data_IF_172317183734
#
_entry.id   IF_172317183734
#
_cell.length_a   1.000
_cell.length_b   1.000
_cell.length_c   1.000
_cell.angle_alpha   90.00
_cell.angle_beta   90.00
_cell.angle_gamma   90.00
#
_symmetry.space_group_name_H-M   'P 1'
#
loop_
_entity.id
_entity.type
_entity.pdbx_description
1 polymer ?
#
# COMPACT_ATOMS: atom_id res chain seq x y z
N UNK A 1 -22.60 6.37 31.33
CA UNK A 1 -23.59 7.74 30.80
C UNK A 1 -22.73 8.33 29.76
N UNK A 2 -22.61 7.97 28.55
CA UNK A 2 -22.46 9.12 27.34
C UNK A 2 -23.23 8.89 26.52
N UNK A 3 -24.15 9.77 27.14
CA UNK A 3 -25.52 10.75 26.20
C UNK A 3 -24.77 11.97 26.40
N UNK A 4 -23.83 12.17 25.18
CA UNK A 4 -23.30 13.33 24.73
C UNK A 4 -24.27 13.28 22.95
N UNK A 5 -25.38 14.06 23.18
CA UNK A 5 -26.39 13.73 21.99
C UNK A 5 -25.37 15.52 21.01
N UNK A 6 -24.65 14.80 20.04
CA UNK A 6 -24.22 15.27 19.22
C UNK A 6 -24.95 15.83 18.01
N UNK A 7 -25.46 17.40 18.40
CA UNK A 7 -26.90 18.09 17.66
C UNK A 7 -26.13 18.47 16.50
N UNK A 8 -25.76 17.63 15.40
CA UNK A 8 -25.29 18.01 14.09
C UNK A 8 -26.70 18.84 13.73
N UNK A 9 -26.78 19.86 13.02
CA UNK A 9 -27.67 20.95 12.90
C UNK A 9 -28.71 20.23 11.83
N UNK A 10 -30.13 20.83 12.20
CA UNK A 10 -31.26 19.98 11.72
C UNK A 10 -31.34 20.11 10.05
N UNK A 11 -32.25 18.82 9.14
CA UNK A 11 -32.47 18.99 7.95
C UNK A 11 -31.43 19.29 6.60
N UNK A 12 -30.59 18.64 6.20
CA UNK A 12 -30.21 18.03 5.12
C UNK A 12 -30.71 17.00 4.66
N UNK A 13 -31.83 16.87 3.42
CA UNK A 13 -32.79 15.48 3.53
C UNK A 13 -31.88 14.86 2.16
N UNK A 14 -30.77 14.94 2.30
CA UNK A 14 -29.87 14.19 1.18
C UNK A 14 -29.72 13.23 1.14
N UNK A 15 -29.89 12.65 0.10
CA UNK A 15 -29.89 10.99 0.32
C UNK A 15 -28.22 10.80 0.58
N UNK A 16 -28.11 9.05 1.05
CA UNK A 16 -26.79 8.53 1.53
C UNK A 16 -26.06 8.50 0.80
N UNK A 17 -24.61 9.05 0.85
CA UNK A 17 -23.45 8.96 -0.03
C UNK A 17 -23.48 7.41 0.10
N UNK A 18 -23.38 7.04 -1.27
CA UNK A 18 -23.08 5.56 -1.93
C UNK A 18 -21.75 5.30 -2.33
N UNK A 19 -20.83 4.18 -1.55
CA UNK A 19 -19.56 3.78 -1.29
C UNK A 19 -19.66 2.49 -2.05
N UNK A 20 -19.13 2.44 -3.12
CA UNK A 20 -19.07 1.24 -4.07
C UNK A 20 -17.48 0.64 -3.06
N UNK A 21 -17.32 -0.80 -3.13
CA UNK A 21 -16.09 -1.26 -2.58
C UNK A 21 -15.85 -2.51 -3.83
N UNK A 22 -15.03 -2.17 -4.87
CA UNK A 22 -14.28 -2.82 -6.11
C UNK A 22 -13.36 -3.95 -5.29
N UNK A 23 -14.09 -4.97 -4.74
CA UNK A 23 -12.66 -6.41 -4.39
C UNK A 23 -11.87 -7.38 -5.36
N UNK A 24 -10.97 -6.92 -5.44
CA UNK A 24 -10.07 -7.64 -6.55
C UNK A 24 -9.71 -9.06 -5.39
N UNK A 25 -10.08 -9.90 -6.26
CA UNK A 25 -9.92 -11.33 -5.96
C UNK A 25 -8.40 -11.38 -5.10
N UNK A 26 -7.97 -12.11 -3.86
CA UNK A 26 -6.64 -12.01 -2.88
C UNK A 26 -6.18 -10.64 -2.30
N UNK A 27 -7.36 -9.40 -1.78
CA UNK A 27 -7.66 -8.23 -1.69
C UNK A 27 -7.35 -8.62 -0.17
N UNK A 28 -6.25 -7.65 0.38
CA UNK A 28 -6.73 -8.01 2.27
C UNK A 28 -7.75 -7.63 2.86
N UNK A 29 -8.26 -8.28 3.90
CA UNK A 29 -9.51 -7.75 4.46
C UNK A 29 -9.21 -6.48 5.41
N UNK A 30 -8.39 -6.43 5.81
CA UNK A 30 -8.05 -5.51 7.48
C UNK A 30 -8.23 -4.21 6.58
N UNK A 31 -7.09 -3.87 5.40
CA UNK A 31 -7.16 -2.74 4.69
C UNK A 31 -9.30 -2.02 4.21
N UNK A 32 -9.79 -3.33 3.54
CA UNK A 32 -10.77 -2.93 3.59
C UNK A 32 -11.91 -2.83 4.32
N UNK A 33 -11.53 -3.46 5.56
CA UNK A 33 -12.10 -3.58 6.40
C UNK A 33 -12.03 -2.41 7.08
N UNK A 34 -11.03 -1.40 7.25
CA UNK A 34 -10.89 -0.61 7.65
C UNK A 34 -11.04 0.97 7.07
N UNK A 35 -11.50 0.65 5.48
CA UNK A 35 -12.44 1.88 4.78
C UNK A 35 -13.92 1.54 5.09
N UNK A 36 -14.62 0.14 5.05
CA UNK A 36 -16.13 -0.16 5.40
C UNK A 36 -16.12 0.49 7.10
N UNK A 37 -15.76 -0.10 7.89
CA UNK A 37 -16.23 0.44 9.33
C UNK A 37 -16.13 1.68 9.76
N UNK A 38 -15.86 2.75 9.30
CA UNK A 38 -15.43 4.15 9.69
C UNK A 38 -17.03 4.70 9.30
N UNK A 39 -17.92 4.32 7.86
CA UNK A 39 -18.64 4.26 7.02
C UNK A 39 -19.67 3.89 8.52
N UNK A 40 -19.96 3.13 8.47
CA UNK A 40 -20.71 2.26 9.66
C UNK A 40 -20.85 2.77 10.68
N UNK A 41 -19.60 3.12 11.02
CA UNK A 41 -20.04 3.98 12.53
C UNK A 41 -20.25 5.64 12.68
N UNK A 42 -20.05 5.89 11.62
CA UNK A 42 -20.57 7.24 11.09
C UNK A 42 -22.02 7.28 11.29
N UNK A 43 -22.96 6.10 10.52
CA UNK A 43 -24.08 6.33 10.19
C UNK A 43 -25.30 5.88 12.01
N UNK A 44 -23.95 4.91 12.61
CA UNK A 44 -24.10 4.69 14.10
C UNK A 44 -24.37 5.89 15.14
N UNK A 45 -23.02 6.63 15.15
CA UNK A 45 -23.05 7.40 15.94
C UNK A 45 -24.10 8.76 15.73
N UNK A 46 -23.96 8.85 14.87
CA UNK A 46 -24.76 10.34 13.94
C UNK A 46 -26.38 9.71 14.09
N UNK A 47 -26.37 8.52 14.34
CA UNK A 47 -28.13 8.22 14.27
C UNK A 47 -28.57 8.66 12.75
N UNK A 48 -27.99 8.99 12.13
CA UNK A 48 -28.11 9.14 10.32
C UNK A 48 -28.12 8.39 9.63
N UNK A 49 -28.91 7.80 8.48
CA UNK A 49 -28.18 7.30 6.91
C UNK A 49 -27.41 8.32 6.50
N UNK A 50 -26.01 8.59 6.77
CA UNK A 50 -25.18 9.17 5.82
C UNK A 50 -24.51 8.73 4.82
N UNK A 51 -23.89 7.39 4.85
CA UNK A 51 -23.22 6.68 4.41
C UNK A 51 -24.20 5.11 3.98
N UNK A 52 -24.28 4.65 2.70
CA UNK A 52 -24.48 3.60 2.41
C UNK A 52 -23.09 2.75 1.32
N UNK A 53 -23.36 1.35 1.07
CA UNK A 53 -22.62 0.62 0.40
C UNK A 53 -22.91 -0.43 -0.04
N UNK A 54 -22.22 -0.64 -1.60
CA UNK A 54 -22.38 -2.18 -2.13
C UNK A 54 -21.14 -2.45 -2.71
N UNK A 55 -20.66 -3.96 -2.03
CA UNK A 55 -19.70 -4.56 -2.43
C UNK A 55 -20.05 -5.24 -4.44
N UNK A 56 -18.49 -4.81 -4.95
CA UNK A 56 -18.71 -5.29 -6.18
C UNK A 56 -17.54 -5.78 -6.50
N UNK A 57 -17.79 -7.50 -7.48
CA UNK A 57 -17.22 -8.35 -8.04
C UNK A 57 -16.68 -7.94 -8.98
N UNK A 58 -15.82 -9.10 -9.70
CA UNK A 58 -15.26 -9.01 -11.30
C UNK A 58 -17.00 -9.62 -11.73
N UNK A 59 -17.10 -10.63 -11.19
CA UNK A 59 -18.08 -11.33 -12.27
C UNK A 59 -19.47 -11.58 -11.22
N UNK A 60 -20.02 -11.00 -9.85
CA UNK A 60 -20.71 -10.62 -9.24
C UNK A 60 -20.96 -12.00 -7.93
N UNK A 61 -20.08 -13.06 -8.27
CA UNK A 61 -19.62 -13.93 -7.48
C UNK A 61 -18.99 -13.17 -6.08
N UNK A 62 -18.95 -14.40 -4.96
CA UNK A 62 -18.32 -13.92 -3.63
C UNK A 62 -17.03 -13.67 -3.97
N UNK A 63 -16.22 -12.64 -3.44
CA UNK A 63 -14.23 -11.94 -3.55
C UNK A 63 -14.01 -12.42 -2.38
N UNK A 64 -13.08 -13.62 -2.68
CA UNK A 64 -12.31 -14.11 -1.21
C UNK A 64 -11.03 -12.84 -0.92
N UNK A 65 -10.90 -12.93 0.00
CA UNK A 65 -10.07 -12.56 0.62
C UNK A 65 -8.82 -13.41 0.80
N UNK A 66 -7.62 -12.50 1.16
CA UNK A 66 -6.28 -13.35 0.97
C UNK A 66 -6.16 -13.75 2.22
N UNK A 67 -6.88 -13.93 2.86
CA UNK A 67 -7.17 -14.55 4.76
C UNK A 67 -8.19 -15.84 4.39
N UNK A 68 -8.52 -16.16 3.74
CA UNK A 68 -9.98 -16.67 3.07
C UNK A 68 -11.23 -16.49 3.36
N UNK A 69 -11.56 -15.43 3.73
CA UNK A 69 -12.91 -15.15 3.75
C UNK A 69 -13.35 -14.50 2.92
N UNK A 70 -14.89 -14.64 2.64
CA UNK A 70 -14.97 -14.47 1.18
C UNK A 70 -16.12 -13.31 1.51
N UNK A 71 -16.21 -12.22 0.83
CA UNK A 71 -17.61 -11.28 1.04
C UNK A 71 -18.54 -11.39 -0.61
N UNK A 72 -19.45 -11.40 0.10
CA UNK A 72 -20.60 -11.24 -0.91
C UNK A 72 -20.82 -10.30 -2.04
N UNK A 73 -20.67 -10.28 -3.06
CA UNK A 73 -21.19 -9.17 -3.81
C UNK A 73 -22.45 -9.00 -4.28
N UNK A 74 -23.16 -7.50 -3.89
CA UNK A 74 -24.07 -6.84 -4.09
C UNK A 74 -24.39 -6.69 -6.11
N UNK A 75 -23.39 -6.42 -6.64
CA UNK A 75 -23.17 -6.10 -7.88
C UNK A 75 -22.24 -6.92 -9.11
N UNK A 76 -21.37 -6.86 -9.75
CA UNK A 76 -20.23 -7.04 -10.99
C UNK A 76 -20.17 -5.56 -11.63
N UNK A 77 -18.60 -5.67 -11.95
CA UNK A 77 -18.52 -4.70 -12.63
C UNK A 77 -19.28 -4.41 -14.35
N UNK A 78 -19.38 -3.28 -14.82
CA UNK A 78 -20.19 -2.74 -15.54
C UNK A 78 -21.73 -2.51 -15.05
N UNK A 79 -22.32 -3.19 -13.69
CA UNK A 79 -23.01 -3.04 -13.00
C UNK A 79 -23.65 -1.37 -12.91
N UNK A 80 -25.42 -0.75 -13.65
CA UNK A 80 -25.43 0.43 -13.59
C UNK A 80 -25.87 0.90 -11.76
N UNK A 81 -24.72 1.14 -10.95
CA UNK A 81 -25.01 1.74 -10.19
C UNK A 81 -24.43 3.63 -9.72
N UNK A 82 -25.13 4.15 -9.09
CA UNK A 82 -25.56 5.31 -8.85
C UNK A 82 -24.39 5.52 -7.24
N UNK A 83 -23.26 5.87 -8.06
CA UNK A 83 -22.05 6.08 -7.19
C UNK A 83 -21.29 7.14 -6.78
N UNK A 84 -21.45 7.59 -5.50
CA UNK A 84 -20.62 9.00 -5.22
C UNK A 84 -18.91 8.68 -4.74
N UNK A 85 -18.97 7.43 -4.54
CA UNK A 85 -17.15 6.96 -4.28
C UNK A 85 -17.57 5.63 -5.10
N UNK A 86 -16.47 5.41 -5.33
CA UNK A 86 -15.69 3.80 -5.56
C UNK A 86 -14.52 3.46 -5.05
N UNK A 87 -14.12 3.06 -4.23
CA UNK A 87 -12.87 2.32 -3.87
C UNK A 87 -12.16 0.69 -3.94
N UNK A 88 -11.37 0.47 -4.81
CA UNK A 88 -10.85 -0.39 -5.52
C UNK A 88 -9.73 -1.28 -4.45
N UNK A 89 -9.79 -2.35 -3.88
CA UNK A 89 -9.32 -3.36 -3.03
C UNK A 89 -8.49 -4.21 -3.72
N UNK A 90 -7.21 -3.90 -3.89
CA UNK A 90 -6.66 -4.69 -4.22
C UNK A 90 -5.68 -5.44 -3.43
N UNK A 91 -4.64 -6.50 -3.43
CA UNK A 91 -3.85 -7.07 -2.61
C UNK A 91 -3.03 -7.97 -3.14
N UNK A 92 -2.30 -8.88 -2.12
CA UNK A 92 -1.64 -9.73 -3.57
C UNK A 92 -0.62 -9.53 -4.14
N UNK A 93 -0.74 -10.25 -5.58
CA UNK A 93 -0.01 -9.42 -6.58
C UNK A 93 -0.97 -8.22 -7.37
N UNK A 94 -0.91 -6.98 -7.39
CA UNK A 94 -1.61 -6.38 -8.24
C UNK A 94 -1.20 -6.53 -9.91
N UNK A 95 -0.13 -6.37 -10.16
CA UNK A 95 0.27 -6.39 -10.97
C UNK A 95 0.33 -7.58 -12.30
N UNK A 96 -0.64 -8.49 -11.83
CA UNK A 96 -1.12 -9.35 -12.46
C UNK A 96 -2.19 -9.34 -12.61
N UNK A 97 -3.02 -8.33 -12.40
CA UNK A 97 -4.54 -8.24 -12.96
C UNK A 97 -4.51 -7.60 -13.84
N UNK A 98 -5.27 -8.30 -14.83
CA UNK A 98 -5.49 -7.70 -16.40
C UNK A 98 -6.93 -8.16 -16.26
N UNK A 99 -8.12 -7.10 -16.42
CA UNK A 99 -9.25 -6.99 -16.49
C UNK A 99 -9.79 -6.23 -17.54
N UNK A 100 -9.89 -5.87 -18.85
CA UNK A 100 -10.41 -4.74 -19.49
C UNK A 100 -11.86 -3.58 -19.56
N UNK A 101 -12.47 -4.44 -19.48
CA UNK A 101 -13.43 -4.56 -18.76
C UNK A 101 -13.83 -3.41 -17.32
N UNK A 102 -13.18 -3.95 -16.36
CA UNK A 102 -12.94 -3.54 -15.01
C UNK A 102 -12.30 -2.01 -15.16
N UNK A 103 -11.02 -2.19 -16.13
CA UNK A 103 -10.44 -0.57 -16.47
C UNK A 103 -11.61 0.36 -17.12
N UNK A 104 -11.99 -0.27 -17.97
CA UNK A 104 -13.09 0.72 -18.33
C UNK A 104 -14.30 1.21 -18.10
N UNK A 105 -14.93 0.30 -16.88
CA UNK A 105 -16.06 0.85 -16.07
C UNK A 105 -14.64 1.63 -14.95
N UNK A 106 -14.04 1.44 -14.55
CA UNK A 106 -13.85 2.72 -13.53
C UNK A 106 -13.63 4.08 -14.37
N UNK A 107 -13.03 4.39 -15.25
CA UNK A 107 -13.05 5.27 -16.72
C UNK A 107 -14.67 5.67 -17.11
N UNK A 108 -15.20 4.92 -16.67
CA UNK A 108 -16.75 5.65 -17.47
C UNK A 108 -17.00 6.35 -16.03
N UNK A 109 -17.19 5.69 -14.56
CA UNK A 109 -17.34 6.22 -13.56
C UNK A 109 -16.75 7.44 -13.12
N UNK A 110 -15.11 7.60 -13.10
CA UNK A 110 -14.77 8.88 -13.19
C UNK A 110 -15.06 9.97 -13.94
N UNK A 111 -15.84 9.43 -15.59
CA UNK A 111 -16.47 10.82 -16.40
C UNK A 111 -17.68 11.10 -15.69
N UNK A 112 -18.14 10.24 -15.13
CA UNK A 112 -19.76 10.99 -14.34
C UNK A 112 -19.40 11.07 -12.93
N UNK A 113 -18.11 11.80 -12.70
CA UNK A 113 -17.76 12.41 -11.64
C UNK A 113 -17.82 11.37 -10.37
N UNK A 114 -17.69 10.42 -10.29
CA UNK A 114 -17.33 9.09 -9.02
C UNK A 114 -15.91 9.23 -8.22
N UNK A 115 -15.77 10.09 -7.65
CA UNK A 115 -14.89 10.31 -7.03
C UNK A 115 -13.96 8.28 -6.62
N UNK A 116 -12.72 7.71 -7.08
CA UNK A 116 -12.41 7.30 -7.17
C UNK A 116 -11.25 7.33 -5.97
N UNK A 117 -10.95 5.67 -5.64
CA UNK A 117 -10.03 5.96 -4.59
C UNK A 117 -9.40 3.89 -4.86
N UNK A 118 -7.91 4.05 -4.35
CA UNK A 118 -7.53 2.90 -4.21
C UNK A 118 -6.95 2.46 -2.63
N UNK A 119 -7.14 1.00 -2.22
CA UNK A 119 -6.77 0.65 -1.21
C UNK A 119 -5.31 -0.25 -1.50
N UNK A 120 -4.70 -0.26 -0.51
CA UNK A 120 -2.90 -1.25 -0.58
C UNK A 120 -2.97 -1.22 -1.62
N UNK A 121 -3.17 -2.45 -2.80
CA UNK A 121 -2.91 -2.23 -4.17
C UNK A 121 -3.94 -2.11 -5.34
N UNK A 122 -4.85 -1.14 -4.78
CA UNK A 122 -5.92 -0.74 -6.13
C UNK A 122 -5.08 0.75 -6.46
N UNK A 123 -4.54 1.21 -6.41
CA UNK A 123 -3.82 2.05 -7.19
C UNK A 123 -2.96 1.75 -8.17
N UNK A 124 -2.37 0.59 -8.50
CA UNK A 124 -1.81 -0.27 -9.66
C UNK A 124 -2.87 -0.45 -10.36
N UNK A 125 -3.97 -0.73 -9.80
CA UNK A 125 -4.83 -1.21 -11.25
C UNK A 125 -5.54 0.60 -11.35
N UNK A 126 -5.69 1.52 -11.08
CA UNK A 126 -5.82 2.75 -10.91
C UNK A 126 -4.80 3.23 -12.30
N UNK A 127 -3.93 3.55 -11.92
CA UNK A 127 -2.36 3.45 -12.87
C UNK A 127 -2.58 2.78 -14.09
N UNK A 128 -3.01 1.36 -14.20
CA UNK A 128 -3.69 0.75 -15.33
C UNK A 128 -4.83 1.18 -16.12
N UNK A 129 -5.83 1.35 -15.78
CA UNK A 129 -7.14 2.74 -15.96
C UNK A 129 -6.84 4.02 -16.32
N UNK A 130 -5.39 4.32 -16.41
CA UNK A 130 -4.92 5.57 -16.76
C UNK A 130 -5.75 6.68 -15.98
N UNK A 131 -5.68 6.55 -14.48
CA UNK A 131 -6.60 7.15 -13.61
C UNK A 131 -5.68 8.17 -12.86
N UNK A 132 -4.41 8.14 -12.82
CA UNK A 132 -3.77 8.84 -11.71
C UNK A 132 -2.67 9.63 -12.75
N UNK A 133 -2.58 9.72 -13.89
CA UNK A 133 -1.84 10.92 -14.42
C UNK A 133 -2.19 11.96 -14.22
N UNK A 134 -1.19 13.00 -13.45
CA UNK A 134 -1.68 14.28 -13.04
C UNK A 134 -1.87 14.82 -11.76
N UNK A 135 -1.97 13.08 -10.84
CA UNK A 135 -2.58 13.23 -9.52
C UNK A 135 -1.66 12.82 -8.60
N UNK A 136 -1.04 13.53 -6.95
CA UNK A 136 -0.39 12.75 -6.14
C UNK A 136 -1.37 11.56 -5.79
N UNK A 137 -1.07 10.34 -5.35
CA UNK A 137 -1.52 9.29 -5.24
C UNK A 137 -0.47 7.97 -4.09
N UNK A 138 -0.54 7.53 -3.26
CA UNK A 138 -0.10 6.03 -2.47
C UNK A 138 -0.32 5.05 -2.60
N UNK A 139 0.33 3.99 -2.80
CA UNK A 139 0.24 2.72 -2.80
C UNK A 139 0.85 1.90 -1.63
N UNK A 140 0.42 0.71 -1.49
CA UNK A 140 1.55 0.13 -0.38
C UNK A 140 2.92 0.18 -0.28
N UNK A 141 3.65 0.10 0.64
CA UNK A 141 5.01 0.02 0.51
C UNK A 141 5.56 -1.11 -0.32
N UNK A 142 4.79 -2.35 -0.31
CA UNK A 142 5.81 -3.67 -0.83
C UNK A 142 5.40 -3.78 -2.04
N UNK A 143 4.24 -2.80 -2.63
CA UNK A 143 4.35 -2.87 -4.37
C UNK A 143 4.37 -1.85 -5.07
N UNK A 144 5.30 -0.70 -4.33
CA UNK A 144 6.06 0.45 -5.19
C UNK A 144 6.56 0.41 -5.46
N UNK A 145 7.91 -0.75 -5.43
CA UNK A 145 9.00 -0.83 -6.30
C UNK A 145 8.62 -1.39 -6.99
N UNK A 146 8.22 -2.53 -7.90
CA UNK A 146 7.37 -2.83 -9.00
C UNK A 146 6.52 -1.83 -9.91
N UNK A 147 6.02 -1.27 -9.21
CA UNK A 147 4.85 -0.30 -9.42
C UNK A 147 5.92 0.92 -10.37
N UNK A 148 7.00 1.28 -10.06
CA UNK A 148 7.81 2.45 -10.80
C UNK A 148 8.76 1.71 -11.52
N UNK A 149 8.36 0.48 -12.35
CA UNK A 149 9.38 -0.07 -12.95
C UNK A 149 8.30 -0.09 -14.30
N UNK A 150 7.02 0.06 -14.11
CA UNK A 150 5.65 -0.17 -14.90
C UNK A 150 5.45 1.46 -14.95
N UNK A 151 5.82 2.34 -14.00
CA UNK A 151 5.38 3.97 -13.77
C UNK A 151 5.90 4.73 -13.44
N UNK A 152 7.20 5.12 -14.32
CA UNK A 152 8.43 5.70 -13.36
C UNK A 152 8.09 7.16 -13.22
N UNK A 153 6.82 7.56 -14.46
CA UNK A 153 6.71 9.08 -14.46
C UNK A 153 5.34 9.57 -13.74
N UNK A 154 4.92 8.55 -12.97
CA UNK A 154 3.57 9.01 -12.34
C UNK A 154 4.13 9.45 -10.61
N UNK A 155 3.34 10.49 -10.05
CA UNK A 155 3.90 11.46 -8.91
C UNK A 155 3.24 10.07 -7.80
N UNK A 156 4.04 9.48 -7.77
CA UNK A 156 3.95 8.32 -6.24
C UNK A 156 4.40 9.07 -4.91
N UNK A 157 3.45 8.89 -4.40
CA UNK A 157 4.17 9.77 -2.24
C UNK A 157 4.26 8.31 -1.51
N UNK A 158 5.13 8.42 -1.15
CA UNK A 158 5.60 7.33 0.20
C UNK A 158 4.63 7.54 1.34
N UNK A 159 3.86 8.07 1.45
CA UNK A 159 3.11 8.38 2.58
C UNK A 159 1.54 7.21 2.96
N UNK A 160 1.02 7.47 3.78
CA UNK A 160 0.35 6.83 4.82
C UNK A 160 -1.78 6.44 3.81
N UNK A 161 -2.27 7.83 3.14
CA UNK A 161 -2.73 8.79 1.88
C UNK A 161 -2.65 9.62 1.56
N UNK A 162 -3.25 9.24 0.31
CA UNK A 162 -3.71 10.86 -0.36
C UNK A 162 -4.76 11.28 -0.47
N UNK A 163 -5.15 12.49 -0.47
CA UNK A 163 -6.66 12.80 -1.02
C UNK A 163 -6.04 14.20 -2.20
N UNK A 164 -6.01 13.75 -3.37
CA UNK A 164 -6.20 14.98 -4.61
C UNK A 164 -7.51 15.04 -5.02
N UNK A 165 -7.79 16.17 -4.91
CA UNK A 165 -9.45 16.09 -5.87
C UNK A 165 -10.01 15.05 -5.27
N UNK A 166 -10.47 14.39 -6.63
CA UNK A 166 -11.31 13.33 -6.83
C UNK A 166 -10.36 11.83 -6.90
N UNK A 167 -9.50 11.93 -6.19
CA UNK A 167 -8.46 10.66 -6.43
C UNK A 167 -8.31 10.61 -4.70
N UNK A 168 -8.56 9.51 -4.09
CA UNK A 168 -8.44 8.99 -2.70
C UNK A 168 -7.60 7.41 -2.64
N UNK A 169 -6.35 7.24 -2.45
CA UNK A 169 -5.46 6.54 -2.00
C UNK A 169 -5.02 6.20 -0.85
N UNK A 170 -4.82 5.15 -0.50
CA UNK A 170 -3.99 4.49 0.77
C UNK A 170 -3.47 3.06 0.72
N UNK A 171 -2.36 3.38 1.31
CA UNK A 171 -1.13 2.33 1.40
C UNK A 171 -1.81 0.92 1.97
N UNK A 172 -2.88 0.99 2.69
CA UNK A 172 -3.85 -0.09 3.31
C UNK A 172 -3.60 0.20 5.14
N UNK A 173 -3.08 -1.47 5.66
CA UNK A 173 -3.18 -1.69 6.81
C UNK A 173 -4.78 -1.03 7.49
N UNK A 174 -4.14 -0.14 8.88
CA UNK A 174 -5.05 0.81 9.11
C UNK A 174 -5.20 2.10 8.47
N UNK A 175 -4.31 2.37 7.34
CA UNK A 175 -4.18 3.71 6.63
C UNK A 175 -5.42 4.32 6.15
N UNK A 176 -6.60 3.38 5.63
CA UNK A 176 -8.13 3.22 5.09
C UNK A 176 -8.69 4.43 6.35
N UNK A 177 -8.55 3.64 7.35
CA UNK A 177 -9.76 4.55 8.77
C UNK A 177 -9.16 5.85 8.71
N UNK A 178 -7.94 6.35 8.86
CA UNK A 178 -7.25 7.52 8.95
C UNK A 178 -7.66 8.62 7.93
N UNK A 179 -7.61 7.46 6.60
CA UNK A 179 -7.99 8.76 5.41
C UNK A 179 -9.65 8.77 5.53
N UNK A 180 -10.39 7.95 6.06
CA UNK A 180 -12.12 7.48 6.11
C UNK A 180 -12.40 9.07 7.11
N UNK A 181 -11.14 9.13 8.28
CA UNK A 181 -11.68 10.18 9.43
C UNK A 181 -11.46 11.42 8.70
N UNK A 182 -10.10 12.02 7.93
CA UNK A 182 -10.20 13.04 7.16
C UNK A 182 -11.47 13.44 6.04
N UNK A 183 -12.10 12.18 4.87
CA UNK A 183 -13.28 12.63 5.00
C UNK A 183 -14.62 12.49 5.50
N UNK A 184 -14.43 12.40 6.51
CA UNK A 184 -16.06 12.36 7.55
C UNK A 184 -15.83 14.03 8.12
N UNK A 185 -14.70 14.24 8.37
CA UNK A 185 -14.28 15.46 9.00
C UNK A 185 -14.81 16.40 7.72
N UNK A 186 -14.36 16.58 6.93
CA UNK A 186 -14.44 16.99 5.70
C UNK A 186 -16.08 17.35 5.04
N UNK A 187 -16.63 16.07 5.29
CA UNK A 187 -18.39 16.32 4.81
C UNK A 187 -19.27 15.91 5.84
N UNK A 188 -18.85 16.12 7.39
CA UNK A 188 -19.85 15.66 8.60
C UNK A 188 -19.67 16.34 9.76
N UNK A 189 -18.09 17.24 9.31
CA UNK A 189 -17.56 17.80 10.38
C UNK A 189 -16.68 17.30 11.52
N UNK A 190 -15.88 17.52 12.05
CA UNK A 190 -14.38 17.22 12.79
C UNK A 190 -15.13 16.53 14.34
N UNK A 191 -16.16 17.09 14.37
CA UNK A 191 -16.52 16.01 16.26
C UNK A 191 -17.51 14.78 15.72
N UNK A 192 -18.00 14.61 14.47
CA UNK A 192 -18.53 13.27 14.28
C UNK A 192 -17.16 12.56 14.36
N UNK A 193 -16.35 13.29 13.43
CA UNK A 193 -15.24 12.05 12.72
C UNK A 193 -13.97 11.41 14.09
N UNK A 194 -14.30 13.02 14.93
CA UNK A 194 -13.32 12.23 15.93
C UNK A 194 -14.02 11.31 16.92
N UNK A 195 -15.36 11.30 16.85
CA UNK A 195 -16.19 10.19 17.92
C UNK A 195 -16.34 9.15 16.60
N UNK A 196 -16.03 8.90 15.93
CA UNK A 196 -15.44 7.73 14.97
C UNK A 196 -14.73 7.19 15.57
N UNK A 197 -13.10 7.97 15.19
CA UNK A 197 -12.15 7.46 15.78
C UNK A 197 -12.11 7.11 17.30
N UNK A 198 -12.94 7.99 18.30
CA UNK A 198 -12.58 6.97 19.75
C UNK A 198 -13.51 5.59 19.95
N UNK A 199 -14.55 5.50 18.68
CA UNK A 199 -15.33 4.12 18.76
C UNK A 199 -14.08 3.09 18.62
N UNK A 200 -13.25 3.33 17.46
CA UNK A 200 -12.64 2.18 16.87
C UNK A 200 -10.85 2.46 17.68
N UNK A 201 -10.88 2.99 18.86
CA UNK A 201 -9.94 3.33 20.13
C UNK A 201 -8.72 3.63 19.15
N UNK A 202 -8.90 4.92 18.42
CA UNK A 202 -7.79 5.15 17.26
C UNK A 202 -7.44 6.44 18.24
N UNK A 203 -6.29 6.23 19.21
CA UNK A 203 -6.26 7.42 20.20
C UNK A 203 -4.76 8.37 19.52
N UNK A 204 -4.50 7.64 18.85
CA UNK A 204 -3.67 8.94 17.52
C UNK A 204 -4.37 8.61 16.47
N UNK A 205 -4.91 10.12 15.47
CA UNK A 205 -5.22 10.06 14.14
C UNK A 205 -3.96 10.25 13.30
N UNK A 206 -3.65 9.08 12.05
CA UNK A 206 -2.31 9.49 11.79
C UNK A 206 -2.45 10.60 10.29
N UNK A 207 -1.20 11.53 10.39
CA UNK A 207 -1.56 12.27 8.57
C UNK A 207 -1.43 11.89 7.97
N UNK A 208 -1.92 12.25 6.88
CA UNK A 208 -1.60 11.61 5.41
C UNK A 208 -0.08 10.65 4.82
N UNK A 209 0.51 12.53 5.06
CA UNK A 209 1.73 12.55 4.87
C UNK A 209 2.88 11.71 5.64
N UNK A 210 2.12 10.75 6.84
CA UNK A 210 2.93 10.05 7.76
C UNK A 210 3.80 8.94 7.17
N UNK A 211 4.77 8.38 7.45
CA UNK A 211 5.29 7.30 7.40
C UNK A 211 4.42 5.68 6.81
N UNK A 212 4.44 5.04 5.80
CA UNK A 212 3.73 3.49 6.44
C UNK A 212 4.76 2.75 6.88
N UNK A 213 6.04 3.00 7.12
CA UNK A 213 6.58 2.19 7.89
C UNK A 213 7.31 2.96 9.37
N UNK A 214 7.97 1.87 10.30
CA UNK A 214 8.41 2.27 11.67
C UNK A 214 9.85 3.15 11.10
N UNK A 215 9.89 3.61 11.94
CA UNK A 215 11.45 4.60 11.69
C UNK A 215 12.80 3.66 11.84
N UNK A 216 13.68 3.46 10.91
CA UNK A 216 14.61 2.75 11.21
C UNK A 216 15.66 2.47 12.74
N UNK A 217 15.52 3.41 12.95
CA UNK A 217 15.82 3.14 14.77
C UNK A 217 15.23 1.82 15.70
N UNK A 218 14.02 2.05 15.25
CA UNK A 218 12.78 1.18 16.03
C UNK A 218 12.96 -0.35 15.34
N UNK A 219 12.76 -0.43 13.87
CA UNK A 219 12.83 -1.41 13.35
C UNK A 219 14.49 -2.10 13.20
N UNK A 220 15.59 -1.74 13.58
CA UNK A 220 16.41 -1.90 13.78
C UNK A 220 17.18 -2.18 15.42
N UNK A 221 16.54 -1.36 16.40
CA UNK A 221 16.74 -1.62 17.45
C UNK A 221 18.15 -0.87 17.74
N UNK A 222 18.68 0.27 16.92
CA UNK A 222 19.80 0.75 16.68
C UNK A 222 19.66 2.40 16.76
N UNK A 223 20.62 3.06 17.89
CA UNK A 223 20.37 4.41 18.15
C UNK A 223 21.27 5.04 17.78
N UNK A 224 22.64 4.58 16.70
CA UNK A 224 23.57 5.16 16.36
C UNK A 224 23.53 5.94 15.17
N UNK A 225 23.23 7.23 15.14
CA UNK A 225 22.96 7.77 14.12
C UNK A 225 23.45 7.82 12.91
N UNK A 226 24.59 7.86 12.80
CA UNK A 226 25.40 7.69 11.66
C UNK A 226 25.24 6.29 10.51
N UNK A 227 25.25 5.33 11.98
CA UNK A 227 25.37 4.14 10.97
C UNK A 227 23.58 3.92 10.95
N UNK A 228 22.49 4.72 11.06
CA UNK A 228 21.12 4.78 10.03
C UNK A 228 21.10 5.58 9.50
N UNK A 229 22.19 6.97 9.17
CA UNK A 229 22.53 7.31 8.18
C UNK A 229 22.98 6.60 6.80
N UNK A 230 23.82 5.49 6.63
CA UNK A 230 24.66 5.18 6.00
C UNK A 230 23.50 3.44 5.92
N UNK A 231 22.32 3.32 6.21
CA UNK A 231 21.45 2.29 6.53
C UNK A 231 20.41 2.83 5.21
N UNK A 232 20.19 3.73 5.78
CA UNK A 232 19.13 4.50 4.93
C UNK A 232 19.59 4.84 3.61
N UNK A 233 21.01 5.07 3.31
CA UNK A 233 21.45 5.47 1.80
C UNK A 233 21.51 4.22 1.42
N UNK A 234 21.75 3.21 2.02
CA UNK A 234 21.91 1.83 1.11
C UNK A 234 20.53 1.41 0.21
N UNK A 235 19.55 2.05 1.52
CA UNK A 235 18.21 1.39 0.87
C UNK A 235 17.70 1.70 -0.03
N UNK A 236 18.08 3.32 -0.61
CA UNK A 236 18.14 4.30 -1.37
C UNK A 236 18.95 3.84 -3.12
N UNK A 237 20.16 3.10 -2.68
CA UNK A 237 21.11 3.19 -3.45
C UNK A 237 21.22 1.73 -4.27
N UNK A 238 20.55 0.45 -4.38
CA UNK A 238 20.62 -0.63 -4.40
C UNK A 238 20.33 -0.69 -5.43
N UNK A 239 19.74 0.10 -6.65
CA UNK A 239 20.27 -0.17 -8.13
C UNK A 239 21.57 0.07 -8.35
N UNK A 240 22.34 1.18 -8.29
CA UNK A 240 23.32 1.70 -7.98
C UNK A 240 24.17 1.66 -6.92
N UNK A 241 25.02 0.52 -6.51
CA UNK A 241 25.05 0.51 -4.93
C UNK A 241 26.61 1.39 -4.94
N UNK A 242 26.16 2.43 -3.41
CA UNK A 242 27.83 3.51 -3.57
C UNK A 242 28.74 2.60 -2.85
N UNK A 243 30.10 3.33 -3.38
CA UNK A 243 31.61 2.61 -2.97
C UNK A 243 31.16 2.42 -1.30
N UNK A 244 32.29 1.88 -0.64
CA UNK A 244 31.79 1.79 0.78
C UNK A 244 32.89 3.17 1.19
N UNK A 245 33.95 3.45 0.98
CA UNK A 245 34.63 4.75 1.19
C UNK A 245 33.65 5.59 1.45
N UNK A 246 32.64 5.82 0.48
CA UNK A 246 31.43 7.06 -0.01
C UNK A 246 30.53 6.82 1.55
N UNK A 247 30.34 5.64 1.73
CA UNK A 247 29.24 5.39 2.62
C UNK A 247 29.95 5.92 4.10
N UNK A 248 31.32 5.54 4.33
CA UNK A 248 32.01 5.88 5.77
C UNK A 248 32.02 7.10 5.57
N UNK A 249 32.43 8.19 4.64
CA UNK A 249 32.45 9.61 4.70
C UNK A 249 31.13 10.10 5.11
N UNK A 250 29.62 8.78 4.55
CA UNK A 250 28.58 9.82 4.84
C UNK A 250 28.44 10.01 6.74
N UNK A 251 28.98 8.25 6.71
CA UNK A 251 28.96 8.55 8.27
C UNK A 251 29.85 9.52 8.99
N UNK A 252 30.95 10.07 8.50
CA UNK A 252 32.04 10.48 8.98
C UNK A 252 32.92 9.73 9.94
N UNK A 253 33.18 8.49 9.73
CA UNK A 253 34.35 8.14 10.07
C UNK A 253 35.04 7.06 9.15
N UNK A 254 35.90 6.10 9.58
CA UNK A 254 37.15 4.89 8.65
C UNK A 254 36.04 4.40 8.25
N UNK A 255 36.42 3.68 6.99
CA UNK A 255 35.70 2.52 6.47
C UNK A 255 36.09 1.22 7.62
N UNK A 256 37.17 0.71 8.50
CA UNK A 256 37.33 -0.15 9.33
C UNK A 256 36.88 0.31 10.77
N UNK A 257 36.17 1.52 11.05
CA UNK A 257 35.11 1.89 12.04
C UNK A 257 33.76 1.77 11.44
N UNK A 258 33.51 1.96 10.47
CA UNK A 258 32.03 1.49 9.96
C UNK A 258 31.63 0.04 9.71
N UNK A 259 32.92 -0.53 9.30
CA UNK A 259 32.75 -1.95 9.55
C UNK A 259 32.19 -2.77 10.81
N UNK A 260 33.23 -1.93 11.92
CA UNK A 260 32.94 -2.38 13.19
C UNK A 260 31.59 -2.40 13.46
N UNK A 261 31.17 -1.28 13.27
CA UNK A 261 29.85 -0.72 13.85
C UNK A 261 28.68 -1.66 12.76
N UNK A 262 29.14 -2.06 11.53
CA UNK A 262 28.36 -3.22 11.35
C UNK A 262 28.14 -4.27 12.29
N UNK A 263 29.45 -4.96 12.17
CA UNK A 263 29.34 -6.12 12.88
C UNK A 263 29.05 -6.07 14.77
N UNK A 264 29.15 -4.73 15.22
CA UNK A 264 28.63 -5.05 16.45
C UNK A 264 27.43 -4.48 16.69
N UNK A 265 26.38 -4.12 15.87
CA UNK A 265 25.22 -3.51 15.64
C UNK A 265 24.29 -4.33 14.85
N UNK A 266 24.60 -5.24 13.76
CA UNK A 266 23.85 -5.88 13.01
C UNK A 266 24.26 -7.32 13.09
N UNK A 267 25.43 -7.46 13.53
CA UNK A 267 26.16 -8.92 13.74
C UNK A 267 26.76 -9.47 12.34
N UNK A 268 26.83 -8.55 11.09
CA UNK A 268 27.14 -8.89 9.84
C UNK A 268 28.05 -7.23 9.34
N UNK A 269 29.09 -7.64 8.25
CA UNK A 269 29.82 -6.92 7.49
C UNK A 269 28.78 -5.94 6.65
N UNK A 270 29.49 -4.92 6.39
CA UNK A 270 28.67 -3.87 5.69
C UNK A 270 28.46 -4.15 4.04
N UNK A 271 29.25 -5.07 3.58
CA UNK A 271 29.26 -5.49 2.22
C UNK A 271 28.30 -6.98 2.00
N UNK A 272 27.82 -7.81 3.18
CA UNK A 272 27.01 -8.54 3.50
C UNK A 272 25.11 -7.84 3.86
N UNK A 273 25.86 -6.87 4.34
CA UNK A 273 23.90 -6.44 4.69
C UNK A 273 23.93 -5.84 3.69
N UNK A 274 24.88 -4.77 2.69
CA UNK A 274 23.76 -4.47 1.22
C UNK A 274 24.07 -5.46 0.13
N UNK A 275 24.59 -6.14 0.09
CA UNK A 275 23.93 -7.77 -0.58
C UNK A 275 23.05 -8.08 -0.19
N UNK A 276 22.40 -8.29 0.88
CA UNK A 276 21.21 -8.40 1.93
C UNK A 276 19.99 -7.70 1.03
N UNK A 277 20.60 -6.32 1.55
CA UNK A 277 18.95 -5.31 1.26
C UNK A 277 19.08 -5.45 -0.78
N UNK A 278 19.76 -5.75 -1.29
CA UNK A 278 20.00 -6.37 -3.06
C UNK A 278 18.88 -7.06 -3.44
N UNK A 279 19.57 -8.44 -2.47
CA UNK A 279 18.63 -9.67 -2.55
C UNK A 279 16.97 -9.82 -2.20
N UNK A 280 16.69 -9.33 -1.03
CA UNK A 280 15.42 -8.74 -0.84
C UNK A 280 14.65 -8.25 -1.57
N UNK A 281 15.13 -6.92 -2.21
CA UNK A 281 14.79 -6.33 -3.43
C UNK A 281 14.16 -6.91 -4.80
N UNK A 282 15.10 -7.84 -5.06
CA UNK A 282 15.31 -9.05 -5.77
C UNK A 282 13.98 -9.74 -6.18
N UNK A 283 13.99 -10.48 -4.21
CA UNK A 283 12.93 -11.37 -4.20
C UNK A 283 11.18 -10.75 -4.16
N UNK A 284 11.26 -9.39 -3.95
CA UNK A 284 10.09 -8.47 -4.15
C UNK A 284 9.68 -8.42 -5.77
N UNK A 285 11.13 -8.18 -6.76
CA UNK A 285 11.02 -7.57 -7.98
C UNK A 285 10.32 -9.66 -8.77
N UNK A 286 10.44 -10.25 -8.40
CA UNK A 286 10.33 -11.36 -8.96
C UNK A 286 9.43 -12.02 -8.79
N UNK A 287 8.31 -12.02 -7.44
CA UNK A 287 7.19 -12.08 -6.72
C UNK A 287 5.95 -11.22 -7.85
N UNK A 288 6.81 -9.84 -7.67
CA UNK A 288 5.59 -8.86 -7.91
C UNK A 288 5.87 -8.27 -9.63
N UNK A 289 6.47 -9.06 -10.50
CA UNK A 289 6.96 -8.42 -11.65
C UNK A 289 7.27 -9.29 -12.92
N UNK A 290 7.12 -9.48 -14.23
CA UNK A 290 7.36 -10.40 -14.96
C UNK A 290 8.86 -9.99 -15.40
N UNK A 291 9.74 -8.91 -14.78
CA UNK A 291 11.15 -8.71 -15.04
C UNK A 291 11.72 -10.37 -15.71
N UNK A 292 12.39 -10.21 -16.56
CA UNK A 292 13.31 -11.31 -16.51
C UNK A 292 14.50 -11.32 -15.70
N UNK A 293 15.15 -12.77 -15.35
CA UNK A 293 16.26 -12.76 -14.03
C UNK A 293 17.23 -11.96 -14.45
N UNK A 294 17.68 -11.56 -15.60
CA UNK A 294 18.85 -10.59 -15.96
C UNK A 294 18.38 -9.18 -15.83
N UNK A 295 17.07 -8.74 -16.10
CA UNK A 295 16.60 -7.51 -15.55
C UNK A 295 15.80 -7.09 -14.07
N UNK A 296 15.91 -8.38 -13.35
CA UNK A 296 15.79 -8.16 -11.68
C UNK A 296 17.63 -8.05 -11.85
N UNK A 297 18.18 -8.80 -12.16
CA UNK A 297 19.79 -8.82 -11.52
C UNK A 297 20.18 -7.09 -11.68
N UNK A 298 20.00 -6.38 -12.72
CA UNK A 298 20.20 -5.26 -13.22
C UNK A 298 19.65 -4.36 -12.80
N UNK A 299 18.14 -4.64 -11.90
CA UNK A 299 17.59 -3.49 -10.89
C UNK A 299 17.78 -3.79 -10.04
N UNK A 300 18.96 -4.48 -9.63
CA UNK A 300 19.33 -5.09 -8.18
C UNK A 300 20.82 -4.34 -7.98
N UNK A 301 21.26 -4.31 -8.97
CA UNK A 301 23.00 -3.07 -9.29
C UNK A 301 23.96 -4.70 -9.26
N UNK A 302 23.22 -5.65 -9.94
CA UNK A 302 24.60 -7.05 -9.92
C UNK A 302 24.69 -6.80 -11.55
N UNK A 303 26.02 -7.15 -11.35
CA UNK A 303 26.82 -6.87 -12.60
C UNK A 303 26.33 -8.12 -13.78
N UNK A 304 26.17 -9.03 -13.12
CA UNK A 304 25.98 -10.54 -13.90
C UNK A 304 24.61 -11.28 -13.35
N UNK A 305 24.00 -11.91 -14.14
CA UNK A 305 23.47 -12.87 -13.90
C UNK A 305 23.25 -13.81 -12.87
N UNK A 306 24.72 -14.91 -13.34
CA UNK A 306 25.46 -15.75 -12.74
C UNK A 306 25.95 -15.41 -11.10
N UNK A 307 26.23 -14.08 -11.08
CA UNK A 307 26.40 -13.78 -9.58
C UNK A 307 25.27 -13.52 -8.69
N UNK A 308 24.69 -12.74 -9.54
CA UNK A 308 22.86 -13.10 -8.68
C UNK A 308 22.37 -13.96 -8.40
N UNK A 309 22.22 -15.32 -9.75
CA UNK A 309 21.79 -16.27 -9.49
C UNK A 309 22.62 -17.17 -8.01
N UNK A 310 23.78 -17.09 -8.23
CA UNK A 310 24.52 -17.99 -6.75
C UNK A 310 24.30 -17.49 -5.39
N UNK A 311 24.35 -15.69 -5.23
CA UNK A 311 24.16 -15.16 -4.34
C UNK A 311 22.53 -15.24 -3.59
N UNK A 312 21.86 -15.38 -4.72
CA UNK A 312 20.24 -15.21 -4.33
C UNK A 312 19.77 -16.89 -3.60
N UNK A 313 20.56 -17.83 -4.53
CA UNK A 313 20.20 -19.32 -3.99
C UNK A 313 21.44 -19.81 -2.71
N UNK A 314 22.28 -19.11 -2.55
CA UNK A 314 22.75 -19.16 -0.93
C UNK A 314 22.22 -18.57 0.09
N UNK A 315 21.76 -17.56 -0.36
CA UNK A 315 20.93 -16.83 0.87
C UNK A 315 19.69 -17.21 1.19
N UNK A 316 18.62 -17.63 -0.15
CA UNK A 316 17.41 -18.14 0.37
C UNK A 316 16.92 -20.07 -0.33
N UNK A 317 17.91 -20.39 -0.42
CA UNK A 317 17.95 -21.94 -0.76
C UNK A 317 17.40 -22.66 -1.94
N UNK A 318 17.21 -21.41 -3.23
CA UNK A 318 16.58 -22.30 -4.10
C UNK A 318 17.02 -20.99 -5.23
N UNK A 319 17.16 -21.28 -6.38
CA UNK A 319 17.03 -20.23 -7.69
C UNK A 319 16.15 -19.29 -7.95
N UNK A 320 16.52 -18.45 -8.22
CA UNK A 320 15.70 -16.64 -8.70
C UNK A 320 14.50 -17.31 -9.41
N UNK A 321 14.77 -18.09 -10.52
CA UNK A 321 13.60 -19.07 -11.67
C UNK A 321 12.43 -19.74 -10.64
N UNK A 322 13.28 -20.74 -9.17
CA UNK A 322 11.89 -20.99 -8.63
C UNK A 322 10.95 -20.09 -7.43
N UNK A 323 11.60 -18.88 -7.19
CA UNK A 323 11.21 -18.26 -6.50
C UNK A 323 9.56 -18.02 -7.04
N UNK A 324 8.91 -17.46 -8.47
CA UNK A 324 7.99 -17.43 -8.97
C UNK A 324 6.66 -18.42 -9.05
N UNK A 325 7.25 -19.63 -8.28
CA UNK A 325 6.80 -21.25 -8.70
C UNK A 325 5.92 -21.47 -6.71
N UNK A 326 6.71 -20.87 -6.26
CA UNK A 326 5.96 -20.56 -4.93
C UNK A 326 4.84 -19.99 -4.28
N UNK A 327 4.59 -18.98 -5.16
CA UNK A 327 3.07 -18.20 -4.65
C UNK A 327 1.80 -19.05 -5.33
N UNK A 328 2.20 -19.81 -5.88
CA UNK A 328 0.75 -20.99 -6.11
C UNK A 328 0.15 -21.89 -5.48
N UNK A 329 0.76 -21.74 -3.74
CA UNK A 329 0.09 -22.53 -2.74
C UNK A 329 -0.35 -22.11 -1.49
N UNK A 330 -2.01 -21.55 -1.51
CA UNK A 330 -2.03 -21.71 -0.09
C UNK A 330 -2.32 -22.64 0.48
N UNK A 331 -1.82 -22.78 1.93
CA UNK A 331 -1.38 -24.42 2.56
C UNK A 331 -3.61 -24.48 2.98
N UNK A 332 -3.83 -25.46 2.18
CA UNK A 332 -4.93 -26.30 2.32
C UNK A 332 -4.83 -27.15 3.28
N UNK A 333 -5.48 -26.72 4.72
CA UNK A 333 -5.72 -27.37 5.67
C UNK A 333 -7.41 -27.11 6.35
#
# INVERSE_FOLDING_TARGET
>A
MLDSDIRLSESDDSAPTHVGFLLIPDFALLPYASAIEPLRAANRLSGRALYRWSHISIDGAAAPASNGVAIAADASVGADLRLDYVFVCAGGNPALFHHQPTFAWLRQLARRGVKIGGVSGGPYLLARANLLSSYRFTIHWEHAPAFLEEYPDLDLRRSLYEIDRDRLTCSGGTAPLDMLHAVIAREHGSELALAVSEWFLQTHVREGAGPQRMPLRERLGIAHAPLLRVIARMEQTIETPEPREDLARLANVSLRQLERLFRQHLGRSLGEHYLGLRLDRARDLLRQTSLSILETALACGFASASHFSRSYRERFGHPPRAERLQEVRPARR
#
